data_IF_305360752847
#
_entry.id   IF_305360752847
#
_cell.length_a   1.000
_cell.length_b   1.000
_cell.length_c   1.000
_cell.angle_alpha   90.00
_cell.angle_beta   90.00
_cell.angle_gamma   90.00
#
_symmetry.space_group_name_H-M   'P 1'
#
loop_
_entity.id
_entity.type
_entity.pdbx_description
1 polymer ?
#
# COMPACT_ATOMS: atom_id res chain seq x y z
N UNK A 1 41.54 74.47 -23.15
CA UNK A 1 41.86 72.94 -23.44
C UNK A 1 40.93 71.67 -22.76
N UNK A 2 39.90 71.07 -23.38
CA UNK A 2 39.13 70.23 -22.65
C UNK A 2 39.73 69.26 -23.54
N UNK A 3 40.35 68.46 -22.09
CA UNK A 3 40.45 66.65 -22.58
C UNK A 3 39.28 66.14 -22.19
N UNK A 4 38.95 65.99 -23.03
CA UNK A 4 37.94 64.03 -23.55
C UNK A 4 38.79 63.03 -22.80
N UNK A 5 38.71 62.99 -21.37
CA UNK A 5 38.28 61.54 -21.06
C UNK A 5 37.20 60.28 -21.55
N UNK A 6 38.95 59.78 -22.59
CA UNK A 6 38.08 58.32 -22.96
C UNK A 6 37.61 57.12 -22.01
N UNK A 7 36.26 56.91 -21.70
CA UNK A 7 35.53 55.73 -20.76
C UNK A 7 35.87 54.59 -21.17
N UNK A 8 36.69 53.93 -21.29
CA UNK A 8 37.15 52.52 -21.66
C UNK A 8 36.06 51.69 -20.97
N UNK A 9 35.18 51.16 -21.54
CA UNK A 9 34.15 50.31 -21.14
C UNK A 9 35.55 48.80 -20.96
N UNK A 10 36.04 48.50 -20.07
CA UNK A 10 35.97 47.26 -19.48
C UNK A 10 35.11 46.34 -19.30
N UNK A 11 35.06 45.20 -20.57
CA UNK A 11 33.75 44.75 -19.97
C UNK A 11 34.71 43.52 -18.83
N UNK A 12 33.71 43.21 -18.05
CA UNK A 12 34.16 42.28 -17.33
C UNK A 12 33.51 40.83 -17.95
N UNK A 13 34.41 40.43 -18.32
CA UNK A 13 33.87 38.73 -18.84
C UNK A 13 33.49 38.89 -17.31
N UNK A 14 31.90 37.95 -17.77
CA UNK A 14 31.95 37.15 -15.84
C UNK A 14 32.22 35.70 -16.76
N UNK A 15 32.62 35.38 -15.65
CA UNK A 15 33.03 34.02 -15.91
C UNK A 15 31.68 32.92 -16.24
N UNK A 16 31.78 33.03 -17.68
CA UNK A 16 30.66 32.32 -18.18
C UNK A 16 30.66 30.58 -17.96
N UNK A 17 30.44 30.04 -17.13
CA UNK A 17 30.05 28.56 -16.55
C UNK A 17 29.60 27.97 -18.06
N UNK A 18 30.99 27.13 -18.77
CA UNK A 18 30.83 26.26 -19.14
C UNK A 18 29.37 25.62 -20.01
N UNK A 19 28.92 25.19 -21.11
CA UNK A 19 27.76 25.06 -20.87
C UNK A 19 27.34 23.35 -20.40
N UNK A 20 28.60 22.27 -20.31
CA UNK A 20 28.50 21.02 -19.14
C UNK A 20 28.22 21.55 -17.99
N UNK A 21 29.24 22.57 -17.79
CA UNK A 21 28.97 23.14 -15.95
C UNK A 21 27.40 23.56 -15.59
N UNK A 22 26.72 24.11 -16.53
CA UNK A 22 25.50 24.75 -16.75
C UNK A 22 24.44 23.11 -16.16
N UNK A 23 24.61 22.58 -17.13
CA UNK A 23 23.73 21.00 -16.96
C UNK A 23 24.22 20.54 -15.74
N UNK A 24 25.44 20.03 -15.52
CA UNK A 24 25.50 19.92 -14.03
C UNK A 24 25.07 20.50 -13.05
N UNK A 25 25.34 21.74 -13.29
CA UNK A 25 24.28 22.91 -11.98
C UNK A 25 22.85 22.32 -12.19
N UNK A 26 22.37 22.45 -13.22
CA UNK A 26 21.11 22.18 -13.28
C UNK A 26 20.19 20.91 -12.85
N UNK A 27 20.94 19.94 -13.18
CA UNK A 27 20.80 18.29 -12.78
C UNK A 27 21.24 18.19 -10.98
N UNK A 28 22.49 19.07 -10.62
CA UNK A 28 22.33 19.01 -8.93
C UNK A 28 21.09 19.89 -8.17
N UNK A 29 20.98 20.69 -8.94
CA UNK A 29 20.02 21.80 -8.92
C UNK A 29 18.28 21.05 -8.68
N UNK A 30 18.32 20.44 -9.89
CA UNK A 30 16.77 19.79 -10.29
C UNK A 30 16.57 18.63 -9.09
N UNK A 31 18.05 17.63 -8.44
CA UNK A 31 17.85 16.49 -7.64
C UNK A 31 17.91 16.89 -5.96
N UNK A 32 18.03 18.41 -5.73
CA UNK A 32 18.29 19.01 -4.83
C UNK A 32 16.77 19.63 -4.30
N UNK A 33 15.97 20.10 -5.31
CA UNK A 33 14.60 20.61 -5.39
C UNK A 33 13.86 19.12 -5.26
N UNK A 34 13.90 18.26 -6.20
CA UNK A 34 13.10 16.79 -5.98
C UNK A 34 13.22 16.11 -4.45
N UNK A 35 14.56 16.44 -4.22
CA UNK A 35 14.61 16.34 -2.51
C UNK A 35 13.56 16.66 -1.55
N UNK A 36 13.99 18.05 -1.63
CA UNK A 36 13.13 19.04 -0.49
C UNK A 36 11.57 18.62 -0.68
N UNK A 37 11.24 18.90 -1.93
CA UNK A 37 9.81 18.38 -2.41
C UNK A 37 9.44 16.86 -1.68
N UNK A 38 10.21 15.86 -2.23
CA UNK A 38 9.92 14.35 -1.29
C UNK A 38 10.13 14.91 0.32
N UNK A 39 10.86 15.66 0.82
CA UNK A 39 10.79 15.51 1.95
C UNK A 39 9.47 15.79 2.82
N UNK A 40 9.31 16.96 2.09
CA UNK A 40 7.94 17.84 2.18
C UNK A 40 6.93 16.86 2.56
N UNK A 41 7.00 16.17 1.22
CA UNK A 41 5.49 15.11 1.03
C UNK A 41 5.61 14.52 2.14
N UNK A 42 6.88 13.85 2.73
CA UNK A 42 6.56 12.50 4.05
C UNK A 42 5.98 13.15 4.99
N UNK A 43 6.49 14.41 5.24
CA UNK A 43 6.28 15.31 6.32
C UNK A 43 4.64 15.48 6.55
N UNK A 44 3.86 15.90 5.45
CA UNK A 44 2.52 15.82 4.82
C UNK A 44 1.92 14.73 5.38
N UNK A 45 2.45 13.81 5.09
CA UNK A 45 1.84 12.77 5.04
C UNK A 45 2.07 11.79 6.36
N UNK A 46 3.24 12.24 6.83
CA UNK A 46 3.09 11.89 8.37
C UNK A 46 2.03 12.29 9.41
N UNK A 47 2.02 13.80 9.06
CA UNK A 47 0.89 14.86 9.98
C UNK A 47 -0.44 13.83 9.55
N UNK A 48 -0.82 13.64 7.96
CA UNK A 48 -1.80 13.54 7.94
C UNK A 48 -2.41 11.94 8.36
N UNK A 49 -1.73 11.16 8.78
CA UNK A 49 -1.45 9.52 9.14
C UNK A 49 -2.04 9.65 10.72
N UNK A 50 -1.18 10.62 11.16
CA UNK A 50 -1.47 10.78 12.77
C UNK A 50 -3.19 11.52 13.08
N UNK A 51 -3.30 12.54 12.17
CA UNK A 51 -4.57 13.34 11.79
C UNK A 51 -5.71 12.49 11.75
N UNK A 52 -5.14 11.10 11.05
CA UNK A 52 -6.68 10.02 10.55
C UNK A 52 -6.57 9.15 12.04
N UNK A 53 -5.62 8.72 12.40
CA UNK A 53 -5.88 7.76 13.80
C UNK A 53 -6.07 9.09 14.83
N UNK A 54 -5.99 9.99 15.25
CA UNK A 54 -6.91 10.70 15.61
C UNK A 54 -8.23 10.76 15.67
N UNK A 55 -8.63 10.56 14.46
CA UNK A 55 -10.08 10.89 14.09
C UNK A 55 -10.98 9.13 13.98
N UNK A 56 -9.95 8.50 13.82
CA UNK A 56 -9.88 7.03 14.35
C UNK A 56 -10.31 6.95 15.42
N UNK A 57 -9.54 7.01 16.65
CA UNK A 57 -9.58 7.29 18.15
C UNK A 57 -11.16 7.44 18.86
N UNK A 58 -11.67 9.14 18.37
CA UNK A 58 -12.31 9.16 18.50
C UNK A 58 -13.44 8.93 17.94
N UNK A 59 -13.90 8.38 16.84
CA UNK A 59 -14.98 7.72 16.10
C UNK A 59 -15.32 6.67 16.97
N UNK A 60 -13.89 5.42 17.69
CA UNK A 60 -14.14 4.27 18.66
C UNK A 60 -14.62 4.68 19.52
N UNK A 61 -14.89 5.90 20.18
CA UNK A 61 -15.35 6.97 21.52
C UNK A 61 -14.47 7.00 22.54
N UNK A 62 -13.06 7.37 21.99
CA UNK A 62 -11.82 7.51 22.99
C UNK A 62 -12.00 9.20 22.95
N UNK A 63 -11.76 9.62 24.29
CA UNK A 63 -11.88 10.66 24.50
C UNK A 63 -9.78 11.11 23.92
N UNK A 64 -9.95 12.00 23.08
CA UNK A 64 -8.34 11.94 22.48
C UNK A 64 -8.16 13.57 23.30
N UNK A 65 -9.03 14.31 24.02
CA UNK A 65 -8.36 15.86 24.66
C UNK A 65 -7.74 15.37 26.27
N UNK A 66 -8.09 14.01 26.56
CA UNK A 66 -7.38 13.57 27.91
C UNK A 66 -5.75 13.76 27.53
N UNK A 67 -5.13 14.00 28.61
CA UNK A 67 -3.53 14.23 28.79
C UNK A 67 -2.83 12.70 28.15
N UNK A 68 -3.59 11.80 28.95
CA UNK A 68 -2.91 10.31 28.66
C UNK A 68 -3.01 10.18 27.13
N UNK A 69 -3.72 10.05 26.72
CA UNK A 69 -4.37 9.98 25.23
C UNK A 69 -3.33 10.13 24.25
N UNK A 70 -2.88 12.14 24.77
CA UNK A 70 -2.53 12.66 23.79
C UNK A 70 -0.83 12.05 23.81
N UNK A 71 -0.34 11.82 25.18
CA UNK A 71 1.05 11.44 25.47
C UNK A 71 1.02 9.87 24.23
N UNK A 72 -0.05 9.06 24.72
CA UNK A 72 0.15 7.61 23.74
C UNK A 72 0.27 8.09 22.37
N UNK A 73 -0.59 9.00 21.50
CA UNK A 73 -0.51 9.46 20.12
C UNK A 73 1.18 9.93 19.73
N UNK A 74 1.30 10.77 20.71
CA UNK A 74 2.72 11.66 20.85
C UNK A 74 4.00 10.57 20.52
N UNK A 75 3.70 9.76 21.31
CA UNK A 75 4.81 8.34 21.37
C UNK A 75 4.38 7.40 19.98
N UNK A 76 3.61 7.06 19.99
CA UNK A 76 2.93 6.01 18.61
C UNK A 76 3.48 6.94 17.27
N UNK A 77 3.70 8.10 17.60
CA UNK A 77 4.24 8.77 16.08
C UNK A 77 5.41 9.48 16.19
N UNK A 78 6.07 9.09 17.47
CA UNK A 78 7.49 10.02 17.39
C UNK A 78 7.63 11.41 17.49
N UNK A 79 6.93 12.05 18.32
CA UNK A 79 6.19 13.60 17.68
C UNK A 79 5.54 13.83 19.37
N UNK A 80 6.30 15.85 19.30
CA UNK A 80 5.88 15.74 20.56
C UNK A 80 3.93 15.81 20.94
N UNK A 81 4.00 16.42 22.07
CA UNK A 81 3.01 16.65 22.49
C UNK A 81 2.31 17.77 21.98
N UNK A 82 3.07 18.93 22.01
CA UNK A 82 2.60 20.17 21.43
C UNK A 82 2.06 20.25 19.90
N UNK A 83 2.84 19.00 19.11
CA UNK A 83 2.22 18.50 17.54
C UNK A 83 0.85 18.02 17.63
N UNK A 84 0.52 16.85 18.28
CA UNK A 84 -0.76 16.80 18.77
C UNK A 84 -1.51 17.50 19.01
N UNK A 85 -1.33 18.52 20.14
CA UNK A 85 -2.53 19.47 20.62
C UNK A 85 -2.79 20.35 19.01
N UNK A 86 -1.73 20.57 18.19
CA UNK A 86 -2.22 21.48 17.10
C UNK A 86 -3.02 20.67 16.29
N UNK A 87 -2.55 19.19 15.98
CA UNK A 87 -3.64 18.42 15.04
C UNK A 87 -4.93 18.27 15.37
N UNK A 88 -4.93 18.54 16.29
CA UNK A 88 -5.97 18.60 17.67
C UNK A 88 -6.97 20.07 17.24
N UNK A 89 -6.73 20.69 17.47
CA UNK A 89 -7.00 21.83 16.83
C UNK A 89 -6.78 22.18 15.21
N UNK A 90 -6.20 21.68 14.44
CA UNK A 90 -6.72 21.86 12.87
C UNK A 90 -7.76 21.08 12.47
N UNK A 91 -8.12 19.93 13.82
CA UNK A 91 -9.57 18.46 13.42
C UNK A 91 -10.26 20.02 14.02
N UNK A 92 -10.22 20.56 14.83
CA UNK A 92 -11.79 21.23 15.14
C UNK A 92 -12.26 21.92 14.03
N UNK A 93 -11.55 21.97 13.01
CA UNK A 93 -12.48 22.57 11.62
C UNK A 93 -12.85 21.53 11.06
N UNK A 94 -14.66 21.52 10.69
CA UNK A 94 -15.78 20.82 10.51
C UNK A 94 -15.35 20.60 8.86
N UNK A 95 -14.37 21.34 8.09
CA UNK A 95 -14.37 21.19 6.52
C UNK A 95 -12.82 19.57 6.61
N UNK A 96 -12.17 19.86 7.23
CA UNK A 96 -10.95 18.96 7.59
C UNK A 96 -11.20 17.67 8.16
N UNK A 97 -12.21 18.21 9.72
CA UNK A 97 -12.33 16.78 10.14
C UNK A 97 -12.77 15.69 9.02
N UNK A 98 -14.11 16.08 8.23
CA UNK A 98 -14.68 15.47 7.13
C UNK A 98 -14.10 14.88 6.37
N UNK A 99 -12.68 15.35 5.95
CA UNK A 99 -11.59 15.09 4.75
C UNK A 99 -10.97 13.51 5.92
N UNK A 100 -10.69 13.71 6.99
CA UNK A 100 -10.02 12.78 7.38
C UNK A 100 -10.43 12.03 7.49
N UNK A 101 -12.15 11.65 7.59
CA UNK A 101 -12.97 10.90 7.83
C UNK A 101 -13.05 10.42 6.52
N UNK A 102 -13.15 10.79 5.57
CA UNK A 102 -13.17 10.36 4.44
C UNK A 102 -11.83 9.77 3.90
N UNK A 103 -11.03 9.85 4.00
CA UNK A 103 -9.75 9.40 4.25
C UNK A 103 -9.70 7.96 4.59
N UNK A 104 -9.77 8.04 6.21
CA UNK A 104 -9.97 6.68 6.73
C UNK A 104 -11.04 5.76 6.09
N UNK A 105 -12.20 5.96 5.68
CA UNK A 105 -12.82 5.39 4.99
C UNK A 105 -12.36 4.65 3.29
N UNK A 106 -11.90 5.51 2.94
CA UNK A 106 -11.24 5.27 1.82
C UNK A 106 -10.19 3.99 2.24
N UNK A 107 -9.28 4.56 2.82
CA UNK A 107 -7.95 3.45 3.84
C UNK A 107 -8.67 2.14 3.77
N UNK A 108 -9.12 2.16 4.47
CA UNK A 108 -10.57 0.75 4.87
C UNK A 108 -11.11 0.60 3.55
N UNK A 109 -11.69 1.29 2.87
CA UNK A 109 -12.26 0.03 1.82
C UNK A 109 -11.03 0.00 0.65
N UNK A 110 -9.89 0.39 0.64
CA UNK A 110 -8.91 -0.15 -0.08
C UNK A 110 -8.32 -1.14 0.99
N UNK A 111 -7.59 -1.20 2.18
CA UNK A 111 -7.34 -2.54 2.15
C UNK A 111 -8.54 -4.00 2.53
N UNK A 112 -9.91 -3.89 2.30
CA UNK A 112 -10.75 -4.77 2.04
C UNK A 112 -10.77 -5.29 0.68
N UNK A 113 -10.20 -4.22 -0.03
CA UNK A 113 -10.57 -4.53 -1.66
C UNK A 113 -9.08 -5.11 -1.90
N UNK A 114 -7.85 -5.06 -1.28
CA UNK A 114 -7.00 -5.79 -1.44
C UNK A 114 -6.92 -7.20 -0.75
N UNK A 115 -7.38 -7.24 0.93
CA UNK A 115 -7.63 -8.71 1.29
C UNK A 115 -8.64 -9.19 0.86
N UNK A 116 -9.40 -8.98 -0.02
CA UNK A 116 -10.44 -9.42 -1.81
C UNK A 116 -9.72 -10.14 -2.69
N UNK A 117 -8.99 -9.45 -3.20
CA UNK A 117 -7.81 -9.79 -3.98
C UNK A 117 -6.89 -10.49 -3.50
N UNK A 118 -6.37 -10.98 -2.81
CA UNK A 118 -5.21 -11.46 -2.05
C UNK A 118 -6.05 -12.91 -1.87
N UNK A 119 -7.25 -13.34 -1.35
CA UNK A 119 -8.07 -14.26 -1.15
C UNK A 119 -8.13 -15.04 -2.42
N UNK A 120 -8.57 -14.25 -3.66
CA UNK A 120 -9.31 -14.95 -4.84
C UNK A 120 -7.46 -15.32 -5.30
N UNK A 121 -6.67 -14.63 -5.58
CA UNK A 121 -5.21 -14.89 -5.84
C UNK A 121 -4.83 -16.04 -5.23
N UNK A 122 -5.24 -16.49 -4.06
CA UNK A 122 -4.28 -17.29 -3.10
C UNK A 122 -5.07 -18.85 -3.79
N UNK A 123 -6.64 -18.21 -3.97
CA UNK A 123 -7.47 -19.85 -3.87
C UNK A 123 -7.44 -20.30 -5.31
N UNK A 124 -7.50 -18.82 -6.69
CA UNK A 124 -6.83 -19.75 -8.02
C UNK A 124 -5.43 -19.85 -8.02
N UNK A 125 -4.47 -20.05 -7.07
CA UNK A 125 -2.76 -20.23 -7.04
C UNK A 125 -2.62 -21.62 -6.34
N UNK A 126 -3.38 -21.97 -4.84
CA UNK A 126 -3.95 -23.24 -4.46
C UNK A 126 -4.84 -23.63 -5.41
N UNK A 127 -5.22 -23.84 -6.35
CA UNK A 127 -6.19 -24.73 -7.77
C UNK A 127 -5.32 -25.00 -7.99
N UNK A 128 -4.27 -24.01 -9.06
CA UNK A 128 -3.51 -24.56 -10.07
C UNK A 128 -2.02 -25.15 -9.58
N UNK A 129 -1.97 -25.26 -8.68
CA UNK A 129 -0.95 -25.96 -7.89
C UNK A 129 -1.30 -27.06 -7.56
N UNK A 130 -2.71 -27.42 -7.15
CA UNK A 130 -3.16 -28.84 -6.80
C UNK A 130 -3.39 -29.70 -7.99
N UNK A 131 -4.28 -28.67 -9.43
CA UNK A 131 -3.91 -28.78 -11.08
C UNK A 131 -2.45 -30.03 -11.09
N UNK A 132 -1.59 -29.46 -10.86
CA UNK A 132 -0.11 -29.53 -11.08
C UNK A 132 0.51 -30.83 -10.06
N UNK A 133 -0.43 -31.44 -9.33
CA UNK A 133 -0.06 -31.85 -8.11
C UNK A 133 1.44 -31.87 -7.28
N UNK A 134 0.84 -30.19 -7.33
CA UNK A 134 2.05 -29.97 -6.53
C UNK A 134 2.14 -30.65 -4.74
N UNK A 135 3.36 -30.62 -4.41
CA UNK A 135 3.33 -31.58 -2.93
C UNK A 135 3.17 -30.59 -1.86
N UNK A 136 2.18 -30.30 -0.69
CA UNK A 136 2.50 -29.57 0.07
C UNK A 136 3.28 -30.24 1.52
N UNK A 137 3.70 -29.43 1.76
CA UNK A 137 4.78 -29.65 3.43
C UNK A 137 4.51 -28.61 4.06
N UNK A 138 5.06 -28.47 5.66
CA UNK A 138 5.20 -28.05 6.61
C UNK A 138 5.64 -25.96 6.13
N UNK A 139 6.92 -26.00 5.58
CA UNK A 139 7.39 -25.24 4.76
C UNK A 139 6.81 -24.09 3.81
N UNK A 140 6.09 -25.06 2.66
CA UNK A 140 5.25 -24.48 1.91
C UNK A 140 4.18 -23.66 2.48
N UNK A 141 3.26 -24.31 3.26
CA UNK A 141 2.43 -23.74 3.90
C UNK A 141 2.09 -22.35 4.68
N UNK A 142 3.89 -22.64 5.47
CA UNK A 142 4.10 -21.10 5.65
C UNK A 142 4.31 -20.33 5.06
N UNK A 143 5.13 -20.80 4.09
CA UNK A 143 5.71 -19.82 3.08
C UNK A 143 4.29 -18.70 2.01
N UNK A 144 3.50 -19.76 1.49
CA UNK A 144 2.16 -19.72 0.61
C UNK A 144 1.42 -18.62 1.85
N UNK A 145 1.35 -18.70 3.29
CA UNK A 145 0.32 -18.14 3.91
C UNK A 145 1.41 -16.72 4.40
N UNK A 146 2.30 -16.42 4.49
CA UNK A 146 2.63 -15.11 4.34
C UNK A 146 2.56 -14.71 2.86
N UNK A 147 2.46 -15.34 1.96
CA UNK A 147 2.48 -14.73 0.67
C UNK A 147 1.79 -13.98 0.37
N UNK A 148 0.20 -14.38 0.88
CA UNK A 148 -1.00 -13.86 0.90
C UNK A 148 -1.56 -13.45 2.05
N UNK A 149 -0.96 -13.21 3.03
CA UNK A 149 -0.98 -12.65 4.20
C UNK A 149 -1.98 -13.37 5.05
N UNK A 150 -2.28 -14.39 5.25
CA UNK A 150 -2.75 -15.09 5.71
C UNK A 150 -2.91 -16.15 6.92
N UNK A 151 -3.32 -16.63 7.75
CA UNK A 151 -3.21 -18.12 8.52
C UNK A 151 -2.61 -19.28 7.92
N UNK A 152 -1.71 -20.28 7.93
CA UNK A 152 -2.00 -21.42 7.00
C UNK A 152 -2.78 -22.63 7.35
N UNK A 153 -3.52 -22.33 8.21
CA UNK A 153 -5.15 -23.06 8.19
C UNK A 153 -5.69 -22.25 7.01
N UNK A 154 -6.13 -21.35 7.04
CA UNK A 154 -6.71 -20.96 5.78
C UNK A 154 -6.03 -21.46 3.85
N UNK A 155 -5.26 -21.66 3.91
CA UNK A 155 -4.12 -22.23 2.92
C UNK A 155 -4.85 -23.78 2.27
N UNK A 156 -4.60 -24.47 4.14
CA UNK A 156 -5.25 -25.72 4.34
C UNK A 156 -6.67 -26.08 3.76
N UNK A 157 -7.64 -25.27 3.74
CA UNK A 157 -8.94 -24.84 4.25
C UNK A 157 -9.57 -24.89 2.38
N UNK A 158 -8.48 -24.00 1.50
CA UNK A 158 -8.46 -24.05 0.24
C UNK A 158 -8.02 -25.25 -0.31
N UNK A 159 -7.50 -26.19 -0.14
CA UNK A 159 -6.88 -27.42 -0.33
C UNK A 159 -7.87 -28.14 -0.36
N UNK A 160 -8.09 -28.46 1.23
CA UNK A 160 -9.68 -28.95 1.25
C UNK A 160 -10.50 -29.01 0.40
N UNK A 161 -10.98 -27.20 0.19
CA UNK A 161 -12.17 -26.88 -0.58
C UNK A 161 -12.07 -27.43 -2.12
N UNK A 162 -10.83 -27.38 -2.79
CA UNK A 162 -10.01 -27.80 -3.65
C UNK A 162 -10.75 -29.69 -3.58
N UNK A 163 -10.56 -30.20 -3.28
CA UNK A 163 -10.62 -32.11 -3.20
C UNK A 163 -11.97 -31.68 -3.14
N UNK A 164 -12.74 -31.27 -2.95
CA UNK A 164 -14.41 -31.38 -3.32
C UNK A 164 -14.62 -31.33 -4.58
N UNK A 165 -15.11 -33.08 -4.83
CA UNK A 165 -15.77 -33.04 -5.72
C UNK A 165 -16.32 -31.88 -6.63
N UNK A 166 -17.13 -31.45 -6.25
CA UNK A 166 -18.19 -30.08 -7.13
C UNK A 166 -17.33 -28.56 -7.16
N UNK A 167 -16.31 -28.59 -6.54
CA UNK A 167 -15.10 -27.44 -6.93
C UNK A 167 -14.81 -28.31 -7.91
N UNK A 168 -14.13 -29.27 -8.31
CA UNK A 168 -13.17 -29.31 -9.03
C UNK A 168 -13.97 -30.00 -11.03
N UNK A 169 -15.09 -29.90 -10.69
CA UNK A 169 -15.87 -29.86 -11.65
C UNK A 169 -16.28 -28.66 -11.78
N UNK A 170 -16.36 -27.64 -11.01
CA UNK A 170 -17.06 -26.67 -11.83
C UNK A 170 -15.19 -25.64 -12.33
N UNK A 171 -14.17 -25.99 -11.65
CA UNK A 171 -12.98 -25.69 -12.61
C UNK A 171 -12.93 -25.81 -14.12
N UNK A 172 -12.96 -27.06 -13.79
CA UNK A 172 -13.03 -27.99 -15.46
C UNK A 172 -14.07 -27.06 -16.17
N UNK A 173 -14.94 -26.85 -15.48
CA UNK A 173 -16.21 -26.16 -16.78
C UNK A 173 -16.02 -24.95 -16.92
N UNK A 174 -15.53 -24.28 -16.20
CA UNK A 174 -14.83 -22.80 -16.16
C UNK A 174 -13.48 -22.51 -16.81
N UNK A 175 -12.84 -23.87 -17.10
CA UNK A 175 -11.64 -24.35 -18.26
C UNK A 175 -11.61 -24.38 -19.45
N UNK A 176 -12.92 -24.45 -20.07
CA UNK A 176 -13.69 -24.83 -20.78
C UNK A 176 -13.24 -26.54 -21.48
N UNK A 177 -13.04 -27.21 -20.18
CA UNK A 177 -12.45 -28.55 -20.76
C UNK A 177 -13.47 -29.70 -21.42
N UNK A 178 -12.86 -30.55 -22.20
CA UNK A 178 -13.94 -31.01 -23.62
C UNK A 178 -15.34 -31.90 -22.65
N UNK A 179 -16.18 -31.65 -23.17
CA UNK A 179 -17.40 -32.15 -22.17
C UNK A 179 -17.05 -33.71 -22.23
N UNK A 180 -16.70 -34.71 -22.68
CA UNK A 180 -16.02 -35.93 -22.33
C UNK A 180 -15.27 -36.19 -20.63
N UNK A 181 -14.10 -35.12 -20.65
CA UNK A 181 -13.40 -34.99 -19.70
C UNK A 181 -14.61 -34.87 -18.46
N UNK A 182 -15.18 -34.12 -18.44
CA UNK A 182 -16.19 -33.69 -17.36
C UNK A 182 -17.31 -34.81 -16.74
N UNK A 183 -17.51 -35.34 -18.12
CA UNK A 183 -18.20 -36.90 -18.19
C UNK A 183 -17.81 -37.84 -17.52
N UNK A 184 -16.43 -38.32 -17.74
CA UNK A 184 -15.93 -38.58 -17.01
C UNK A 184 -15.16 -38.81 -15.41
N UNK A 185 -14.79 -37.76 -15.52
CA UNK A 185 -14.49 -37.02 -14.13
C UNK A 185 -15.78 -37.45 -12.99
N UNK A 186 -16.94 -36.94 -13.62
CA UNK A 186 -18.19 -36.70 -12.93
C UNK A 186 -18.50 -38.78 -12.50
N UNK A 187 -18.09 -39.51 -13.79
CA UNK A 187 -18.38 -41.33 -13.62
C UNK A 187 -17.55 -41.62 -12.22
N UNK A 188 -16.06 -41.08 -12.23
CA UNK A 188 -15.23 -41.77 -11.45
C UNK A 188 -15.75 -41.03 -10.14
N UNK A 189 -16.10 -39.97 -9.85
CA UNK A 189 -16.45 -39.59 -8.62
C UNK A 189 -17.54 -39.98 -8.17
N UNK A 190 -18.58 -40.54 -8.61
CA UNK A 190 -19.85 -41.37 -8.23
C UNK A 190 -19.55 -42.80 -7.74
N UNK A 191 -18.38 -44.01 -8.35
CA UNK A 191 -17.77 -44.27 -7.79
C UNK A 191 -17.13 -44.66 -6.48
N UNK A 192 -16.47 -43.52 -6.26
CA UNK A 192 -15.25 -43.26 -5.19
C UNK A 192 -16.56 -43.14 -3.78
N UNK A 193 -17.76 -42.79 -4.01
CA UNK A 193 -18.49 -41.90 -3.12
C UNK A 193 -19.09 -43.61 -1.85
N UNK A 194 -18.68 -45.00 -2.47
CA UNK A 194 -19.17 -45.54 -1.74
C UNK A 194 -18.22 -46.74 -1.10
N UNK A 195 -17.26 -45.54 -0.67
CA UNK A 195 -16.44 -46.28 0.42
C UNK A 195 -16.11 -45.09 1.57
#
# INVERSE_FOLDING_TARGET
MKKQHQQSYADKEADTLSLEELLDSVEQTEQQANAALNENQAEIDKANNRRDFIVFLTLKGIDITHKSNIVEVAKKFETDVSTVAQDLHTLSNKVTWKQHKARLKDKINQQLHRKSALVIARKNDISNKMLQSFSFDEDSLVNLAHEFECRPSHIVDDIRHFKKFSTQKKLLIEQQSKAPVIKAFSRFARFNIKY
#
